data_IF_926154634480
#
_entry.id   IF_926154634480
#
_cell.length_a   1.000
_cell.length_b   1.000
_cell.length_c   1.000
_cell.angle_alpha   90.00
_cell.angle_beta   90.00
_cell.angle_gamma   90.00
#
_symmetry.space_group_name_H-M   'P 1'
#
loop_
_entity.id
_entity.type
_entity.pdbx_description
1 polymer ?
#
# COMPACT_ATOMS: atom_id res chain seq x y z
N UNK A 1 9.09 56.22 -38.67
CA UNK A 1 7.54 55.40 -37.63
C UNK A 1 8.29 54.94 -36.34
N UNK A 2 8.64 53.27 -36.44
CA UNK A 2 8.73 52.90 -35.67
C UNK A 2 9.26 53.41 -33.92
N UNK A 3 9.93 54.63 -34.09
CA UNK A 3 10.85 55.64 -32.97
C UNK A 3 9.48 56.23 -32.00
N UNK A 4 8.03 56.18 -32.70
CA UNK A 4 7.23 56.88 -32.16
C UNK A 4 6.42 55.74 -30.89
N UNK A 5 6.09 54.48 -31.54
CA UNK A 5 5.38 53.27 -31.39
C UNK A 5 6.62 52.73 -29.85
N UNK A 6 8.11 53.01 -29.96
CA UNK A 6 8.75 52.53 -28.98
C UNK A 6 8.28 53.42 -27.85
N UNK A 7 7.94 54.29 -28.01
CA UNK A 7 8.24 55.50 -27.53
C UNK A 7 6.37 55.65 -26.26
N UNK A 8 5.82 55.36 -27.39
CA UNK A 8 4.22 55.17 -26.83
C UNK A 8 3.95 53.65 -26.13
N UNK A 9 4.71 52.84 -26.40
CA UNK A 9 5.06 51.70 -25.73
C UNK A 9 5.70 51.60 -24.28
N UNK A 10 6.27 52.26 -24.19
CA UNK A 10 7.24 53.17 -22.91
C UNK A 10 6.49 53.51 -22.27
N UNK A 11 5.50 54.63 -22.09
CA UNK A 11 4.50 55.46 -21.81
C UNK A 11 3.57 54.40 -20.99
N UNK A 12 3.00 53.56 -21.32
CA UNK A 12 1.76 52.78 -21.28
C UNK A 12 2.17 51.44 -20.75
N UNK A 13 3.73 51.15 -20.14
CA UNK A 13 4.30 50.02 -19.77
C UNK A 13 4.50 48.81 -20.44
N UNK A 14 3.70 49.10 -21.51
CA UNK A 14 3.80 47.59 -22.97
C UNK A 14 5.09 47.24 -23.00
N UNK A 15 5.87 46.16 -23.02
CA UNK A 15 6.90 45.60 -23.28
C UNK A 15 7.39 45.44 -24.66
N UNK A 16 8.00 46.03 -25.66
CA UNK A 16 8.12 45.47 -26.86
C UNK A 16 9.59 44.70 -26.95
N UNK A 17 10.02 43.84 -27.88
CA UNK A 17 11.36 42.94 -27.65
C UNK A 17 12.76 43.95 -28.27
N UNK A 18 12.28 45.43 -28.61
CA UNK A 18 13.32 46.15 -28.59
C UNK A 18 13.70 47.26 -28.23
N UNK A 19 13.04 47.07 -26.93
CA UNK A 19 13.42 48.05 -25.86
C UNK A 19 13.48 47.66 -24.56
N UNK A 20 14.91 46.59 -24.59
CA UNK A 20 15.26 46.22 -23.52
C UNK A 20 17.01 46.47 -22.95
N UNK A 21 17.53 47.64 -23.72
CA UNK A 21 18.46 48.32 -23.64
C UNK A 21 18.20 48.99 -22.00
N UNK A 22 19.17 48.54 -21.28
CA UNK A 22 19.02 48.89 -20.05
C UNK A 22 18.65 48.37 -18.69
N UNK A 23 17.79 47.53 -19.15
CA UNK A 23 17.22 46.56 -17.57
C UNK A 23 18.47 45.67 -17.39
N UNK A 24 18.93 45.80 -16.09
CA UNK A 24 19.58 45.19 -14.93
C UNK A 24 18.88 44.40 -14.67
N UNK A 25 19.17 43.09 -14.71
CA UNK A 25 17.71 42.19 -14.17
C UNK A 25 18.30 42.41 -12.62
N UNK A 26 17.24 43.03 -11.87
CA UNK A 26 17.30 43.34 -10.51
C UNK A 26 16.68 42.05 -10.26
N UNK A 27 16.14 40.85 -10.95
CA UNK A 27 16.05 39.65 -10.42
C UNK A 27 17.11 39.07 -9.99
N UNK A 28 18.41 38.99 -10.21
CA UNK A 28 19.66 38.19 -10.23
C UNK A 28 20.52 38.81 -8.92
N UNK A 29 20.35 39.42 -8.52
CA UNK A 29 20.99 39.89 -7.19
C UNK A 29 20.63 39.26 -5.88
N UNK A 30 19.66 38.90 -6.06
CA UNK A 30 19.23 38.43 -4.32
C UNK A 30 18.85 37.02 -4.76
N UNK A 31 19.27 36.13 -5.83
CA UNK A 31 19.52 35.15 -6.56
C UNK A 31 20.20 33.84 -5.60
N UNK A 32 21.75 34.10 -5.59
CA UNK A 32 22.55 34.32 -5.16
C UNK A 32 22.18 33.69 -3.26
N UNK A 33 21.60 34.59 -2.99
CA UNK A 33 21.11 34.80 -1.22
C UNK A 33 20.07 33.89 -1.05
N UNK A 34 19.28 33.58 -1.90
CA UNK A 34 17.83 33.05 -1.74
C UNK A 34 17.99 31.30 -2.17
N UNK A 35 19.66 31.15 -2.90
CA UNK A 35 19.78 29.68 -3.57
C UNK A 35 19.96 28.59 -1.88
N UNK A 36 20.83 28.95 -0.95
CA UNK A 36 21.05 28.01 0.13
C UNK A 36 19.96 27.67 0.26
N UNK A 37 18.79 28.75 1.08
CA UNK A 37 17.74 28.38 1.48
C UNK A 37 16.68 27.82 0.62
N UNK A 38 16.54 28.14 -0.52
CA UNK A 38 15.94 26.85 -1.41
C UNK A 38 16.51 25.46 -1.38
N UNK A 39 17.36 25.53 -1.46
CA UNK A 39 18.64 24.12 -1.87
C UNK A 39 17.84 23.74 -0.18
N UNK A 40 18.28 24.30 0.83
CA UNK A 40 18.06 23.68 2.13
C UNK A 40 16.46 23.10 2.20
N UNK A 41 15.35 23.76 1.88
CA UNK A 41 14.09 23.40 1.90
C UNK A 41 13.81 22.64 1.26
N UNK A 42 14.20 22.23 0.08
CA UNK A 42 14.05 21.10 -1.17
C UNK A 42 14.92 19.84 -0.35
N UNK A 43 15.81 20.19 0.08
CA UNK A 43 16.66 19.01 1.50
C UNK A 43 15.69 18.27 2.34
N UNK A 44 15.03 19.06 2.97
CA UNK A 44 14.10 18.85 3.94
C UNK A 44 12.83 17.93 3.59
N UNK A 45 12.53 18.93 2.47
CA UNK A 45 11.08 18.22 1.78
C UNK A 45 11.23 16.70 1.15
N UNK A 46 12.61 16.84 0.56
CA UNK A 46 12.98 15.28 -0.19
C UNK A 46 13.03 13.92 1.34
N UNK A 47 13.84 14.13 2.07
CA UNK A 47 14.16 14.00 3.10
C UNK A 47 12.38 13.53 3.91
N UNK A 48 11.83 14.28 4.09
CA UNK A 48 10.81 14.49 4.94
C UNK A 48 9.47 13.55 3.49
N UNK A 49 9.79 13.45 2.92
CA UNK A 49 8.88 12.73 1.53
C UNK A 49 9.26 11.27 1.79
N UNK A 50 10.50 11.40 2.16
CA UNK A 50 11.36 9.97 2.07
C UNK A 50 10.58 9.23 3.19
N UNK A 51 10.67 10.18 4.42
CA UNK A 51 10.76 9.39 5.82
C UNK A 51 9.01 8.83 5.59
N UNK A 52 8.09 9.64 5.27
CA UNK A 52 6.58 8.89 5.48
C UNK A 52 6.19 8.34 4.46
N UNK A 53 6.91 7.98 3.25
CA UNK A 53 6.68 6.79 2.58
C UNK A 53 7.05 6.01 3.21
N UNK A 54 8.51 5.95 3.98
CA UNK A 54 8.68 5.13 4.68
C UNK A 54 7.39 4.04 5.65
N UNK A 55 7.62 5.24 6.23
CA UNK A 55 6.65 4.94 7.30
C UNK A 55 5.32 4.32 7.41
N UNK A 56 4.77 5.00 6.20
CA UNK A 56 3.48 4.08 5.78
C UNK A 56 3.64 2.95 4.81
N UNK A 57 5.27 2.50 4.19
CA UNK A 57 5.47 1.32 3.69
C UNK A 57 5.19 0.15 4.64
N UNK A 58 5.67 0.50 6.23
CA UNK A 58 5.77 -0.70 7.55
C UNK A 58 4.89 -0.05 7.75
N UNK A 59 3.75 0.33 7.76
CA UNK A 59 2.93 0.56 8.36
C UNK A 59 1.60 -0.35 7.97
N UNK A 60 1.42 -0.45 6.65
CA UNK A 60 0.89 -1.16 5.50
C UNK A 60 1.27 -2.70 5.56
N UNK A 61 2.38 -2.81 5.85
CA UNK A 61 2.74 -4.17 5.79
C UNK A 61 2.51 -4.93 7.37
N UNK A 62 2.46 -4.01 8.46
CA UNK A 62 2.22 -4.53 9.62
C UNK A 62 0.93 -4.83 9.76
N UNK A 63 -0.03 -3.61 9.54
CA UNK A 63 -1.78 -3.87 9.49
C UNK A 63 -1.75 -5.13 8.72
N UNK A 64 -1.14 -5.35 7.09
CA UNK A 64 -1.80 -6.82 6.58
C UNK A 64 -1.39 -7.86 7.26
N UNK A 65 -0.46 -8.19 7.60
CA UNK A 65 0.31 -9.46 8.66
C UNK A 65 -0.97 -9.85 9.70
N UNK A 66 -1.47 -8.44 10.69
CA UNK A 66 -2.30 -8.34 11.01
C UNK A 66 -3.62 -8.97 11.04
N UNK A 67 -3.77 -8.17 9.85
CA UNK A 67 -5.44 -8.46 9.29
C UNK A 67 -5.44 -10.25 8.59
N UNK A 68 -4.50 -10.73 7.85
CA UNK A 68 -4.44 -12.05 7.90
C UNK A 68 -4.32 -12.79 8.51
N UNK A 69 -3.66 -12.91 9.86
CA UNK A 69 -4.31 -13.73 10.95
C UNK A 69 -4.79 -13.29 11.26
N UNK A 70 -5.79 -12.55 11.65
CA UNK A 70 -7.79 -12.52 11.62
C UNK A 70 -8.85 -12.93 10.38
N UNK A 71 -8.30 -12.90 9.17
CA UNK A 71 -9.04 -13.89 8.30
C UNK A 71 -8.47 -15.00 8.36
N UNK A 72 -7.36 -15.94 8.70
CA UNK A 72 -7.06 -17.54 9.12
C UNK A 72 -7.93 -17.87 10.23
N UNK A 73 -8.06 -16.97 11.18
CA UNK A 73 -8.98 -17.24 12.12
C UNK A 73 -10.28 -17.87 12.32
N UNK A 74 -10.41 -16.34 11.59
CA UNK A 74 -12.20 -16.06 11.23
C UNK A 74 -12.55 -17.66 10.19
N UNK A 75 -11.70 -17.95 9.44
CA UNK A 75 -11.71 -19.13 8.12
C UNK A 75 -11.90 -20.14 8.66
N UNK A 76 -10.90 -20.03 9.88
CA UNK A 76 -11.16 -21.44 11.29
C UNK A 76 -11.75 -21.89 11.21
N UNK A 77 -12.52 -21.01 11.66
CA UNK A 77 -14.07 -20.88 12.58
C UNK A 77 -15.35 -21.04 11.64
N UNK A 78 -15.28 -20.97 10.41
CA UNK A 78 -15.77 -20.88 8.94
C UNK A 78 -15.88 -23.03 9.01
N UNK A 79 -14.53 -23.03 9.04
CA UNK A 79 -14.45 -24.70 8.59
C UNK A 79 -14.87 -25.41 9.65
N UNK A 80 -14.36 -24.91 10.90
CA UNK A 80 -15.39 -25.96 12.17
C UNK A 80 -16.72 -26.04 12.08
N UNK A 81 -17.20 -24.69 11.68
CA UNK A 81 -18.92 -24.69 11.67
C UNK A 81 -19.49 -25.02 10.39
N UNK A 82 -18.73 -25.69 9.44
CA UNK A 82 -19.30 -26.45 8.12
C UNK A 82 -19.00 -27.80 8.94
N UNK A 83 -18.08 -28.28 9.23
CA UNK A 83 -18.22 -29.32 9.62
C UNK A 83 -19.11 -29.90 10.77
N UNK A 84 -19.32 -28.84 12.09
CA UNK A 84 -20.54 -28.67 12.86
C UNK A 84 -21.98 -29.56 11.75
N UNK A 85 -22.29 -28.90 10.81
CA UNK A 85 -22.90 -29.12 9.91
C UNK A 85 -23.30 -30.14 9.20
N UNK A 86 -22.23 -30.66 8.71
CA UNK A 86 -21.42 -31.40 7.95
C UNK A 86 -21.52 -33.23 8.33
N UNK A 87 -20.59 -32.98 9.74
CA UNK A 87 -20.48 -33.98 9.96
C UNK A 87 -18.62 -33.94 9.60
N UNK A 88 -18.18 -33.69 8.39
CA UNK A 88 -17.32 -33.83 7.79
C UNK A 88 -16.47 -32.21 7.93
N UNK A 89 -15.35 -32.75 7.53
CA UNK A 89 -14.97 -31.37 6.96
C UNK A 89 -14.31 -30.80 5.58
N UNK A 90 -14.62 -29.94 5.17
CA UNK A 90 -14.18 -29.50 3.67
C UNK A 90 -13.10 -30.05 2.97
N UNK A 91 -13.43 -30.46 1.87
CA UNK A 91 -12.45 -31.08 0.71
C UNK A 91 -11.57 -29.34 0.13
N UNK A 92 -11.85 -28.84 0.34
CA UNK A 92 -11.48 -27.71 -0.08
C UNK A 92 -12.21 -25.98 0.44
N UNK A 93 -11.51 -25.38 0.17
CA UNK A 93 -11.83 -23.50 1.06
C UNK A 93 -13.49 -23.53 -0.12
N UNK A 94 -13.30 -23.44 -1.10
CA UNK A 94 -15.07 -22.86 -1.37
C UNK A 94 -15.55 -23.64 -1.11
N UNK A 95 -15.64 -25.12 -1.01
CA UNK A 95 -16.98 -26.03 -0.29
C UNK A 95 -17.42 -25.10 1.05
N UNK A 96 -15.96 -24.59 1.84
CA UNK A 96 -16.47 -24.59 3.43
C UNK A 96 -17.23 -23.02 3.34
N UNK A 97 -16.97 -21.94 2.44
CA UNK A 97 -17.49 -20.72 2.36
C UNK A 97 -18.69 -20.70 1.25
N UNK A 98 -19.41 -21.63 1.15
CA UNK A 98 -21.19 -22.11 -0.15
C UNK A 98 -20.97 -20.32 -0.37
N UNK A 99 -20.91 -20.02 -1.84
CA UNK A 99 -21.53 -18.82 -2.01
C UNK A 99 -21.48 -17.02 -1.42
N UNK A 100 -21.09 -17.04 -0.15
CA UNK A 100 -20.70 -15.91 0.37
C UNK A 100 -19.98 -15.30 0.03
N UNK A 101 -20.56 -14.10 -0.34
CA UNK A 101 -19.14 -13.30 -0.67
C UNK A 101 -18.44 -12.52 -0.06
N UNK A 102 -19.04 -12.65 1.20
CA UNK A 102 -17.98 -12.06 2.80
C UNK A 102 -16.86 -13.18 3.47
N UNK A 103 -17.55 -14.54 3.04
CA UNK A 103 -16.46 -15.23 3.28
C UNK A 103 -15.43 -15.88 1.96
N UNK A 104 -15.77 -15.48 1.42
CA UNK A 104 -14.83 -15.69 0.12
C UNK A 104 -13.74 -14.46 -0.02
N UNK A 105 -13.78 -13.76 0.60
CA UNK A 105 -12.72 -12.71 0.70
C UNK A 105 -11.65 -13.03 2.00
N UNK A 106 -12.29 -14.31 2.51
CA UNK A 106 -11.45 -14.82 3.81
C UNK A 106 -10.36 -15.75 3.36
N UNK A 107 -10.69 -16.40 2.04
CA UNK A 107 -9.72 -17.69 1.21
C UNK A 107 -8.61 -16.61 0.60
N UNK A 108 -8.52 -15.20 0.75
CA UNK A 108 -7.14 -14.87 0.19
C UNK A 108 -6.64 -14.02 1.43
N UNK A 109 -5.47 -13.82 1.69
CA UNK A 109 -4.91 -12.77 2.63
C UNK A 109 -4.74 -11.51 2.31
N UNK A 110 -4.42 -10.34 2.92
CA UNK A 110 -4.43 -9.24 3.39
C UNK A 110 -3.28 -8.91 1.49
N UNK A 111 -2.45 -9.74 1.61
CA UNK A 111 -1.44 -8.92 0.00
C UNK A 111 -2.13 -9.72 -0.98
N UNK A 112 -3.26 -10.48 -0.96
CA UNK A 112 -3.94 -10.92 -2.11
C UNK A 112 -4.18 -12.34 -2.57
N UNK A 113 -2.90 -13.51 -2.06
CA UNK A 113 -2.26 -14.43 -2.50
C UNK A 113 -3.53 -15.23 -1.88
N UNK A 114 -3.68 -16.70 -2.00
CA UNK A 114 -4.55 -17.53 -1.64
C UNK A 114 -4.23 -18.12 -0.55
N UNK A 115 -5.10 -18.56 0.71
CA UNK A 115 -4.59 -19.09 1.49
C UNK A 115 -4.92 -21.07 1.41
N UNK A 116 -3.71 -21.37 1.56
CA UNK A 116 -3.83 -23.02 1.64
C UNK A 116 -3.92 -23.32 2.42
N UNK A 117 -5.28 -24.70 2.20
CA UNK A 117 -5.75 -25.32 2.91
C UNK A 117 -5.15 -26.64 2.59
N UNK A 118 -4.95 -27.63 4.06
CA UNK A 118 -4.81 -29.00 4.06
C UNK A 118 -5.59 -29.65 5.15
N UNK A 119 -6.08 -30.81 5.02
CA UNK A 119 -6.93 -31.87 5.95
C UNK A 119 -6.13 -32.80 5.95
N UNK A 120 -5.78 -33.20 7.18
CA UNK A 120 -5.25 -34.65 7.52
C UNK A 120 -6.46 -35.40 8.31
N UNK A 121 -6.78 -36.37 6.88
CA UNK A 121 -8.22 -37.20 7.50
C UNK A 121 -7.97 -37.96 8.25
N UNK A 122 -6.45 -38.91 8.98
CA UNK A 122 -6.67 -39.30 10.03
C UNK A 122 -6.88 -39.01 11.01
N UNK A 123 -6.61 -36.98 11.44
CA UNK A 123 -6.20 -36.85 12.33
C UNK A 123 -7.40 -35.43 12.78
N UNK A 124 -8.32 -35.61 11.97
CA UNK A 124 -9.51 -34.29 12.42
C UNK A 124 -8.65 -33.07 12.17
N UNK A 125 -7.49 -33.01 12.12
CA UNK A 125 -6.74 -31.53 12.26
C UNK A 125 -6.35 -31.10 10.96
N UNK A 126 -6.75 -29.76 10.38
CA UNK A 126 -6.48 -28.54 9.31
C UNK A 126 -5.58 -27.94 9.74
N UNK A 127 -5.03 -27.57 8.34
CA UNK A 127 -3.95 -26.41 8.65
C UNK A 127 -4.60 -25.33 7.09
N UNK A 128 -4.27 -24.33 7.92
CA UNK A 128 -4.56 -22.52 7.01
C UNK A 128 -2.94 -22.48 6.81
N UNK A 129 -2.30 -21.68 5.82
CA UNK A 129 -1.17 -21.59 5.43
C UNK A 129 -1.24 -20.07 4.47
N UNK A 130 -0.80 -18.98 4.95
CA UNK A 130 -0.95 -17.69 4.37
C UNK A 130 0.51 -17.54 3.86
N UNK A 131 1.08 -17.52 2.43
CA UNK A 131 2.55 -17.54 1.59
C UNK A 131 2.97 -15.53 2.35
N UNK A 132 2.50 -14.91 3.03
CA UNK A 132 2.47 -13.30 3.67
C UNK A 132 3.42 -13.00 2.30
N UNK A 133 3.89 -11.96 2.75
CA UNK A 133 4.58 -10.54 1.94
C UNK A 133 5.29 -10.89 0.46
N UNK A 134 6.07 -12.17 0.79
CA UNK A 134 6.95 -12.71 0.11
C UNK A 134 5.95 -13.85 -1.13
N UNK A 135 5.11 -14.12 -1.11
CA UNK A 135 4.11 -14.60 -2.00
C UNK A 135 4.56 -15.87 -2.29
N UNK A 136 5.62 -16.43 -1.23
CA UNK A 136 6.10 -17.92 -1.09
C UNK A 136 5.88 -18.91 -0.34
N UNK A 137 5.56 -20.15 -0.18
CA UNK A 137 5.44 -20.85 0.81
C UNK A 137 6.15 -21.67 0.85
N UNK A 138 6.07 -22.05 2.27
CA UNK A 138 7.54 -23.12 3.25
C UNK A 138 8.28 -21.87 3.17
N UNK A 139 8.51 -20.67 3.81
CA UNK A 139 9.40 -19.12 3.57
C UNK A 139 9.18 -19.12 5.42
N UNK A 140 10.12 -17.78 5.85
CA UNK A 140 9.68 -17.68 7.87
C UNK A 140 9.03 -16.82 7.38
N UNK A 141 8.33 -16.16 6.50
CA UNK A 141 6.91 -15.51 6.62
C UNK A 141 5.84 -16.03 6.08
N UNK A 142 5.66 -16.99 6.21
CA UNK A 142 4.90 -17.81 6.47
C UNK A 142 3.63 -17.79 7.46
N UNK A 143 2.66 -17.66 7.36
CA UNK A 143 1.43 -17.60 8.44
C UNK A 143 0.95 -18.56 8.40
N UNK A 144 0.99 -19.90 9.62
CA UNK A 144 0.44 -21.08 9.49
C UNK A 144 -0.62 -21.12 10.83
N UNK A 145 -1.55 -21.70 10.71
CA UNK A 145 -2.13 -22.09 11.80
C UNK A 145 -2.54 -23.51 11.59
N UNK A 146 -2.95 -24.77 12.53
CA UNK A 146 -3.59 -25.61 12.88
C UNK A 146 -4.24 -25.79 13.68
N UNK A 147 -5.46 -26.24 13.37
CA UNK A 147 -6.33 -26.37 14.20
C UNK A 147 -6.90 -27.98 14.38
N UNK A 148 -7.01 -28.56 15.18
CA UNK A 148 -7.38 -29.89 16.24
C UNK A 148 -8.94 -29.78 15.98
N UNK A 149 -9.76 -30.49 15.37
CA UNK A 149 -10.99 -30.26 15.68
C UNK A 149 -11.26 -31.47 16.68
N UNK A 150 -11.45 -31.74 18.01
CA UNK A 150 -11.18 -32.57 18.82
C UNK A 150 -11.40 -32.03 20.26
N UNK A 151 -10.74 -31.27 20.66
CA UNK A 151 -10.93 -30.66 21.65
C UNK A 151 -12.27 -29.62 22.24
N UNK A 152 -13.46 -30.41 22.53
CA UNK A 152 -14.08 -29.43 23.32
C UNK A 152 -14.00 -28.49 24.01
N UNK A 153 -14.48 -27.34 23.99
CA UNK A 153 -14.17 -26.28 25.24
C UNK A 153 -14.63 -26.79 26.34
#
# INVERSE_FOLDING_TARGET
>A
MYKLLDFLTLLLNIRTTRNTTGAKPWAIHWFPKIWPVLRLTFLLLLGGFGLLFLTSFLTDAYFKEINTGKKIDSLSRVIVHYRQNHSVLPANLPEAVANDPQKRDLTRDSWGNQIHYLVQQQSRTFTLTSAGKDQQLFTADDLTLRVEVGSTI
#
